data_IF_673163001522
#
_entry.id   IF_673163001522
#
_cell.length_a   1.000
_cell.length_b   1.000
_cell.length_c   1.000
_cell.angle_alpha   90.00
_cell.angle_beta   90.00
_cell.angle_gamma   90.00
#
_symmetry.space_group_name_H-M   'P 1'
#
loop_
_entity.id
_entity.type
_entity.pdbx_description
1 polymer ?
#
# COMPACT_ATOMS: atom_id res chain seq x y z
N UNK A 1 -15.76 18.75 27.87
CA UNK A 1 -14.73 18.16 27.13
C UNK A 1 -14.66 18.46 25.68
N UNK A 2 -14.31 19.30 24.90
CA UNK A 2 -14.07 19.65 23.49
C UNK A 2 -12.96 19.81 22.66
N UNK A 3 -11.99 19.73 23.61
CA UNK A 3 -10.85 20.70 22.99
C UNK A 3 -9.39 19.62 22.67
N UNK A 4 -9.95 18.13 22.22
CA UNK A 4 -8.80 17.36 21.45
C UNK A 4 -9.35 17.31 20.60
N UNK A 5 -9.72 17.58 19.67
CA UNK A 5 -10.16 17.35 18.27
C UNK A 5 -9.12 18.75 17.65
N UNK A 6 -9.14 19.78 18.31
CA UNK A 6 -8.52 20.76 17.36
C UNK A 6 -7.13 20.63 17.38
N UNK A 7 -6.52 19.99 18.47
CA UNK A 7 -5.13 19.90 18.93
C UNK A 7 -4.30 18.89 17.86
N UNK A 8 -5.29 17.88 17.35
CA UNK A 8 -5.09 16.84 16.30
C UNK A 8 -4.86 17.49 14.70
N UNK A 9 -5.30 18.19 14.11
CA UNK A 9 -4.73 18.78 13.09
C UNK A 9 -4.27 19.55 13.11
N UNK A 10 -3.68 20.31 14.05
CA UNK A 10 -2.82 21.11 14.05
C UNK A 10 -1.08 21.05 13.98
N UNK A 11 -1.15 19.21 14.12
CA UNK A 11 0.01 18.78 14.11
C UNK A 11 0.37 18.98 12.50
N UNK A 12 -0.16 18.51 11.67
CA UNK A 12 0.22 17.96 10.08
C UNK A 12 0.38 19.04 9.62
N UNK A 13 -0.14 20.58 10.05
CA UNK A 13 -0.62 22.09 9.45
C UNK A 13 1.56 22.28 9.81
N UNK A 14 1.88 22.12 10.82
CA UNK A 14 3.28 22.48 11.26
C UNK A 14 4.53 21.86 10.47
N UNK A 15 4.16 20.77 9.35
CA UNK A 15 5.05 20.09 8.97
C UNK A 15 5.59 20.93 7.75
N UNK A 16 4.33 21.68 7.17
CA UNK A 16 4.61 22.09 5.47
C UNK A 16 5.08 23.93 5.47
N UNK A 17 5.65 23.96 6.97
CA UNK A 17 5.64 25.65 6.69
C UNK A 17 7.10 25.89 6.76
N UNK A 18 8.10 24.91 6.17
CA UNK A 18 9.11 25.30 6.44
C UNK A 18 10.26 24.86 5.01
N UNK A 19 9.32 24.58 4.36
CA UNK A 19 9.72 24.54 2.34
C UNK A 19 9.61 25.99 1.65
N UNK A 20 10.33 26.45 1.11
CA UNK A 20 10.18 27.75 -0.10
C UNK A 20 9.45 27.06 -1.20
N UNK A 21 8.86 27.87 -1.83
CA UNK A 21 7.90 27.42 -2.96
C UNK A 21 8.10 25.59 -3.17
N UNK A 22 7.89 25.03 -2.48
CA UNK A 22 7.50 23.58 -2.86
C UNK A 22 6.28 22.97 -4.10
N UNK A 23 6.68 23.00 -4.88
CA UNK A 23 5.73 22.20 -5.87
C UNK A 23 4.83 21.33 -5.27
N UNK A 24 3.72 21.14 -4.78
CA UNK A 24 2.93 20.22 -4.21
C UNK A 24 1.44 20.04 -5.37
N UNK A 25 2.03 18.80 -5.56
CA UNK A 25 0.82 18.13 -6.36
C UNK A 25 -0.15 16.79 -5.66
N UNK A 26 -1.63 17.06 -5.48
CA UNK A 26 -2.08 16.32 -4.98
C UNK A 26 -3.13 15.45 -6.17
N UNK A 27 -3.35 13.71 -6.45
CA UNK A 27 -3.78 13.44 -7.29
C UNK A 27 -4.24 11.95 -6.67
N UNK A 28 -5.79 11.87 -7.18
CA UNK A 28 -6.22 10.41 -6.80
C UNK A 28 -4.99 9.18 -7.59
N UNK A 29 -4.87 7.99 -7.37
CA UNK A 29 -4.72 7.14 -8.16
C UNK A 29 -5.97 5.99 -8.21
N UNK A 30 -6.20 5.26 -9.56
CA UNK A 30 -6.87 4.65 -10.27
C UNK A 30 -6.03 3.40 -10.61
N UNK A 31 -6.45 2.63 -10.21
CA UNK A 31 -6.26 1.17 -10.21
C UNK A 31 -6.79 0.43 -11.26
N UNK A 32 -6.52 -0.36 -12.01
CA UNK A 32 -6.51 -1.41 -12.73
C UNK A 32 -6.05 -3.58 -12.71
N UNK A 33 -6.98 -3.69 -12.84
CA UNK A 33 -7.19 -5.18 -12.05
C UNK A 33 -6.34 -6.57 -12.96
N UNK A 34 -5.26 -7.08 -13.35
CA UNK A 34 -4.83 -8.09 -14.17
C UNK A 34 -6.06 -8.96 -14.25
N UNK A 35 -6.37 -9.31 -15.41
CA UNK A 35 -7.19 -10.66 -16.05
C UNK A 35 -6.76 -11.73 -15.47
N UNK A 36 -5.68 -12.16 -14.91
CA UNK A 36 -5.19 -13.63 -14.36
C UNK A 36 -4.98 -13.40 -13.00
N UNK A 37 -5.34 -14.76 -12.73
CA UNK A 37 -5.48 -15.45 -10.92
C UNK A 37 -3.77 -15.63 -10.39
N UNK A 38 -3.38 -14.59 -9.96
CA UNK A 38 -4.06 -14.30 -9.11
C UNK A 38 -4.13 -12.87 -9.23
N UNK A 39 -5.05 -12.12 -8.51
CA UNK A 39 -6.07 -10.82 -9.20
C UNK A 39 -5.09 -9.75 -8.46
N UNK A 40 -4.14 -8.77 -9.13
CA UNK A 40 -2.95 -8.00 -8.68
C UNK A 40 -3.87 -6.49 -9.39
N UNK A 41 -4.10 -5.58 -8.29
CA UNK A 41 -4.67 -4.51 -9.01
C UNK A 41 -3.28 -3.38 -8.72
N UNK A 42 -3.01 -2.79 -9.97
CA UNK A 42 -2.01 -2.12 -10.30
C UNK A 42 -2.34 -0.65 -10.51
N UNK A 43 -2.05 0.03 -9.82
CA UNK A 43 -1.70 1.85 -10.36
C UNK A 43 -0.29 2.75 -10.87
N UNK A 44 -0.23 3.67 -11.20
CA UNK A 44 0.98 3.95 -11.47
C UNK A 44 0.55 5.81 -11.07
N UNK A 45 2.13 6.33 -10.70
CA UNK A 45 1.76 7.71 -10.11
C UNK A 45 3.34 8.15 -10.96
N UNK A 46 3.36 9.35 -11.05
CA UNK A 46 4.26 10.57 -11.11
C UNK A 46 4.12 11.79 -11.62
N UNK A 47 5.55 12.57 -11.76
CA UNK A 47 5.24 14.25 -12.00
C UNK A 47 6.40 14.55 -12.43
N UNK A 48 6.77 16.20 -12.90
CA UNK A 48 7.35 16.53 -13.55
C UNK A 48 7.69 17.48 -12.86
N UNK A 49 8.84 17.65 -11.80
CA UNK A 49 9.02 18.75 -10.81
C UNK A 49 10.14 19.71 -10.93
N UNK A 50 9.60 20.79 -10.49
CA UNK A 50 11.24 21.62 -10.32
C UNK A 50 11.32 22.19 -9.00
N UNK A 51 13.09 22.40 -7.96
CA UNK A 51 13.29 22.50 -6.91
C UNK A 51 12.94 21.36 -6.05
N UNK A 52 12.62 21.89 -4.62
CA UNK A 52 11.86 21.14 -4.14
C UNK A 52 10.70 20.72 -3.93
N UNK A 53 9.94 19.44 -3.91
CA UNK A 53 8.63 19.13 -4.19
C UNK A 53 7.93 17.95 -3.01
N UNK A 54 6.49 18.41 -2.65
CA UNK A 54 5.74 17.51 -1.83
C UNK A 54 4.84 17.16 -2.84
N UNK A 55 4.86 15.74 -2.99
CA UNK A 55 3.76 15.30 -3.83
C UNK A 55 2.62 14.23 -3.14
N UNK A 56 1.48 14.43 -3.03
CA UNK A 56 0.40 13.43 -2.40
C UNK A 56 -0.61 12.66 -3.31
N UNK A 57 -0.45 11.65 -3.20
CA UNK A 57 -1.28 10.53 -3.83
C UNK A 57 -2.42 9.74 -3.02
N UNK A 58 -3.52 9.97 -3.23
CA UNK A 58 -4.76 9.65 -2.53
C UNK A 58 -5.23 8.15 -3.01
N UNK A 59 -5.25 7.30 -3.02
CA UNK A 59 -6.74 5.96 -2.97
C UNK A 59 -7.59 5.43 -1.81
N UNK A 60 -8.26 4.52 -2.33
CA UNK A 60 -8.45 3.73 -1.47
C UNK A 60 -8.42 1.84 -1.79
N UNK A 61 -8.26 1.17 -0.37
CA UNK A 61 -8.17 -0.39 -0.50
C UNK A 61 -8.64 -1.04 -2.06
N UNK A 62 -8.14 -0.99 -3.30
CA UNK A 62 -8.86 -1.61 -4.85
C UNK A 62 -8.99 -2.77 -4.22
N UNK A 63 -9.14 -3.80 -3.41
CA UNK A 63 -9.53 -5.15 -3.44
C UNK A 63 -10.84 -5.20 -2.75
N UNK A 64 -11.63 -5.60 -3.12
CA UNK A 64 -13.01 -5.30 -2.89
C UNK A 64 -13.32 -6.54 -2.21
N UNK A 65 -13.59 -7.08 -0.66
CA UNK A 65 -14.52 -8.37 -0.02
C UNK A 65 -14.63 -8.67 -1.12
N UNK A 66 -14.80 -10.38 -1.51
CA UNK A 66 -14.93 -11.12 -2.35
C UNK A 66 -16.21 -11.32 -1.42
N UNK A 67 -17.64 -11.75 -1.89
CA UNK A 67 -19.20 -11.73 -0.92
C UNK A 67 -18.89 -13.05 -0.75
N UNK A 68 -19.00 -13.06 0.77
CA UNK A 68 -18.96 -14.63 1.26
C UNK A 68 -17.26 -14.68 2.47
N UNK A 69 -16.58 -13.97 1.98
CA UNK A 69 -15.23 -13.79 2.96
C UNK A 69 -15.26 -12.47 4.37
N UNK A 70 -16.45 -13.06 4.86
CA UNK A 70 -16.28 -11.88 6.11
C UNK A 70 -15.10 -12.08 7.44
N UNK A 71 -13.76 -11.68 7.25
CA UNK A 71 -12.58 -11.54 8.31
C UNK A 71 -11.94 -10.67 7.42
N UNK A 72 -10.90 -9.61 7.95
CA UNK A 72 -9.98 -8.71 8.09
C UNK A 72 -8.82 -9.98 6.80
N UNK A 73 -9.32 -9.59 5.61
CA UNK A 73 -8.00 -9.84 4.47
C UNK A 73 -6.71 -8.99 4.67
N UNK A 74 -5.92 -9.20 5.22
CA UNK A 74 -4.78 -8.61 4.96
C UNK A 74 -4.22 -8.38 3.52
N UNK A 75 -4.34 -7.24 2.85
CA UNK A 75 -3.62 -7.65 1.37
C UNK A 75 -1.83 -7.07 1.34
N UNK A 76 -1.52 -7.72 0.93
CA UNK A 76 0.10 -7.78 0.72
C UNK A 76 0.09 -6.82 -0.69
N UNK A 77 1.04 -5.48 -0.67
CA UNK A 77 1.63 -4.98 -1.74
C UNK A 77 2.61 -4.53 -1.70
N UNK A 78 3.19 -4.05 -3.09
CA UNK A 78 5.11 -3.67 -3.38
C UNK A 78 4.71 -2.19 -4.03
N UNK A 79 5.75 -1.40 -3.45
CA UNK A 79 5.77 -0.15 -4.10
C UNK A 79 6.80 0.58 -4.40
N UNK A 80 7.11 1.01 -5.67
CA UNK A 80 8.56 1.04 -6.24
C UNK A 80 8.52 2.68 -6.80
N UNK A 81 9.75 3.16 -6.81
CA UNK A 81 9.41 4.85 -7.52
C UNK A 81 11.18 5.04 -8.20
N UNK A 82 10.61 5.64 -9.02
CA UNK A 82 12.35 5.99 -9.68
C UNK A 82 12.06 7.14 -10.42
N UNK A 83 13.55 8.16 -10.26
CA UNK A 83 13.50 9.52 -10.58
C UNK A 83 14.49 9.89 -11.09
N UNK A 84 14.29 10.85 -12.49
CA UNK A 84 15.60 11.46 -13.11
C UNK A 84 15.73 12.91 -12.47
N UNK A 85 16.61 13.10 -12.40
CA UNK A 85 17.35 14.52 -11.58
C UNK A 85 16.52 14.70 -10.54
N UNK A 86 16.13 13.82 -9.56
CA UNK A 86 15.63 14.10 -8.60
C UNK A 86 15.91 13.17 -7.37
N UNK A 87 16.08 13.45 -6.04
CA UNK A 87 16.37 12.99 -5.08
C UNK A 87 15.09 13.06 -3.94
N UNK A 88 14.88 11.86 -3.45
CA UNK A 88 13.63 11.77 -2.28
C UNK A 88 14.18 12.19 -1.44
N UNK A 89 13.39 12.73 -0.57
CA UNK A 89 13.60 12.97 0.78
C UNK A 89 12.52 12.10 2.24
N UNK A 90 11.28 11.90 1.28
CA UNK A 90 10.32 11.41 2.11
C UNK A 90 9.62 10.70 0.96
N UNK A 91 9.49 8.90 1.33
CA UNK A 91 8.73 8.45 0.23
C UNK A 91 8.04 7.40 1.20
N UNK A 92 6.55 7.53 2.07
CA UNK A 92 5.75 6.43 3.10
C UNK A 92 4.24 6.14 2.51
N UNK A 93 3.91 5.58 2.93
CA UNK A 93 2.60 5.19 2.68
C UNK A 93 1.52 5.45 4.02
N UNK A 94 0.92 5.90 4.40
CA UNK A 94 0.24 6.37 5.39
C UNK A 94 -1.33 6.09 5.45
N UNK A 95 -2.08 5.73 6.24
CA UNK A 95 -3.44 5.28 6.87
C UNK A 95 -3.74 7.07 7.18
N UNK A 96 -4.77 7.22 6.36
CA UNK A 96 -5.83 8.89 6.54
C UNK A 96 -6.63 8.10 7.96
N UNK A 97 -7.11 7.35 8.18
CA UNK A 97 -8.32 6.60 8.77
C UNK A 97 -7.50 6.24 10.14
N UNK A 98 -6.82 5.48 10.52
CA UNK A 98 -6.38 5.67 11.52
C UNK A 98 -4.75 6.21 12.14
N UNK A 99 -4.78 7.05 11.17
CA UNK A 99 -3.51 8.20 11.28
C UNK A 99 -2.05 7.82 11.61
N UNK A 100 -2.09 6.53 10.71
CA UNK A 100 -0.44 5.75 10.89
C UNK A 100 0.71 5.54 9.60
N UNK A 101 1.36 5.52 9.71
CA UNK A 101 2.94 5.24 8.73
C UNK A 101 2.33 3.33 8.76
N UNK A 102 2.04 3.30 7.31
CA UNK A 102 2.44 1.95 6.85
C UNK A 102 3.78 1.28 6.61
N UNK A 103 4.18 1.84 6.12
CA UNK A 103 5.63 1.80 5.33
C UNK A 103 6.43 2.99 5.04
N UNK A 104 7.59 3.28 4.81
CA UNK A 104 8.36 3.89 4.19
C UNK A 104 9.49 3.22 3.92
N UNK A 105 9.58 4.01 2.67
CA UNK A 105 11.10 3.62 1.32
C UNK A 105 12.27 4.41 1.80
N UNK A 106 13.38 3.52 1.30
CA UNK A 106 15.02 4.59 1.42
C UNK A 106 14.86 6.06 1.09
N UNK A 107 15.79 6.60 1.52
CA UNK A 107 15.79 8.17 1.09
C UNK A 107 17.37 8.52 0.58
N UNK A 108 17.70 9.53 0.09
CA UNK A 108 18.54 10.39 0.16
C UNK A 108 19.37 9.61 -1.57
N UNK A 109 18.58 8.74 -2.56
CA UNK A 109 18.40 8.49 -4.00
C UNK A 109 17.42 9.03 -4.86
N UNK A 110 17.80 8.58 -6.15
CA UNK A 110 16.72 8.44 -7.01
C UNK A 110 15.96 7.06 -7.35
N UNK A 111 15.98 6.16 -6.77
CA UNK A 111 15.36 4.82 -6.68
C UNK A 111 14.65 4.85 -5.04
N UNK A 112 13.11 4.17 -4.86
CA UNK A 112 13.08 3.85 -3.36
C UNK A 112 12.19 2.70 -3.54
N UNK A 113 11.95 1.94 -2.95
CA UNK A 113 11.03 0.68 -2.75
C UNK A 113 10.56 0.33 -1.20
N UNK A 114 9.56 -0.31 -1.51
CA UNK A 114 8.95 -1.13 -0.09
C UNK A 114 7.48 -1.78 0.01
N UNK A 115 7.85 -2.94 0.58
CA UNK A 115 6.38 -3.77 0.80
C UNK A 115 5.18 -3.27 2.10
N UNK A 116 4.44 -3.50 1.70
CA UNK A 116 3.11 -2.75 2.48
C UNK A 116 2.03 -3.66 3.13
N UNK A 117 1.23 -3.68 4.02
CA UNK A 117 0.30 -4.13 4.53
C UNK A 117 -0.86 -3.09 4.45
N UNK A 118 -2.29 -3.29 3.83
CA UNK A 118 -3.48 -2.73 3.78
C UNK A 118 -4.35 -3.46 4.64
N UNK A 119 -4.43 -2.91 5.64
CA UNK A 119 -5.26 -4.02 6.78
C UNK A 119 -6.91 -3.96 6.72
N UNK A 120 -7.05 -2.62 5.89
CA UNK A 120 -8.98 -2.67 5.96
C UNK A 120 -9.26 -2.09 4.39
N UNK A 121 -9.87 -2.68 4.21
CA UNK A 121 -10.87 -2.44 2.69
C UNK A 121 -11.43 -1.18 2.42
N UNK A 122 -12.12 -0.17 3.24
CA UNK A 122 -12.75 0.63 3.56
C UNK A 122 -11.80 2.10 4.23
N UNK A 123 -10.67 2.08 4.54
CA UNK A 123 -9.76 3.07 4.82
C UNK A 123 -9.20 3.62 3.12
N UNK A 124 -8.89 5.34 3.09
CA UNK A 124 -8.09 5.78 2.39
C UNK A 124 -6.63 6.10 2.95
N UNK A 125 -6.12 5.90 2.09
CA UNK A 125 -4.32 6.17 1.92
C UNK A 125 -4.33 7.12 1.20
N UNK A 126 -2.50 7.50 1.89
CA UNK A 126 -1.87 8.30 0.80
C UNK A 126 -0.48 8.07 1.11
N UNK A 127 -0.42 8.44 -0.39
CA UNK A 127 1.43 7.58 -0.52
C UNK A 127 2.21 9.62 -0.45
N UNK A 128 2.70 9.42 0.40
CA UNK A 128 3.75 10.92 0.34
C UNK A 128 5.22 10.07 0.02
N UNK A 129 4.83 11.51 -1.33
CA UNK A 129 6.54 11.65 -2.14
C UNK A 129 7.25 12.99 -1.79
N UNK A 130 8.39 13.45 -1.37
CA UNK A 130 8.77 14.57 -1.27
C UNK A 130 10.54 14.54 -1.49
N UNK A 131 10.87 15.43 -1.70
CA UNK A 131 12.37 15.57 -3.03
C UNK A 131 12.94 16.57 -3.07
N UNK A 132 13.75 16.34 -3.53
CA UNK A 132 14.50 17.98 -4.45
C UNK A 132 15.10 17.46 -6.12
N UNK A 133 15.09 18.38 -6.84
CA UNK A 133 15.94 18.16 -8.31
C UNK A 133 17.63 18.32 -7.80
N UNK A 134 18.26 17.33 -8.79
CA UNK A 134 19.81 17.28 -8.83
C UNK A 134 20.19 17.61 -10.20
N UNK A 135 20.68 18.52 -10.49
CA UNK A 135 20.80 19.76 -9.56
C UNK A 135 20.33 20.98 -9.17
N UNK A 136 19.88 21.82 -8.35
CA UNK A 136 19.30 22.45 -7.81
C UNK A 136 18.66 23.32 -8.94
N UNK A 137 17.43 23.83 -8.92
CA UNK A 137 16.80 24.94 -9.82
C UNK A 137 16.78 24.22 -11.52
N UNK A 138 17.06 22.93 -11.55
CA UNK A 138 16.52 22.14 -12.97
C UNK A 138 15.23 21.45 -13.19
N UNK A 139 14.41 20.94 -13.99
CA UNK A 139 13.59 20.06 -13.84
C UNK A 139 14.05 19.02 -13.83
N UNK A 140 13.19 17.98 -12.87
CA UNK A 140 13.15 16.41 -13.01
C UNK A 140 11.88 16.35 -13.21
N UNK A 141 11.78 14.78 -12.93
CA UNK A 141 10.65 13.60 -13.23
C UNK A 141 11.35 12.39 -12.56
N UNK A 142 9.88 12.14 -11.68
CA UNK A 142 9.75 10.89 -11.49
C UNK A 142 8.35 10.32 -11.98
N UNK A 143 8.84 8.34 -11.50
CA UNK A 143 7.40 7.86 -11.70
C UNK A 143 7.58 6.60 -11.12
N UNK A 144 6.12 5.88 -10.80
CA UNK A 144 6.36 4.91 -9.39
C UNK A 144 5.27 3.68 -10.17
N UNK A 145 5.16 2.94 -9.15
CA UNK A 145 4.00 2.21 -9.36
C UNK A 145 3.50 1.46 -8.19
N UNK A 146 2.42 1.04 -7.89
CA UNK A 146 1.69 0.31 -6.69
C UNK A 146 1.52 -1.20 -7.52
N UNK A 147 1.31 -1.78 -6.30
CA UNK A 147 0.52 -3.28 -6.84
C UNK A 147 -0.36 -3.76 -5.17
N UNK A 148 -0.94 -4.24 -5.50
CA UNK A 148 -1.69 -4.77 -4.29
C UNK A 148 -2.13 -6.14 -4.78
N UNK A 149 -2.48 -7.60 -3.88
CA UNK A 149 -2.54 -8.48 -4.23
C UNK A 149 -3.51 -8.66 -2.73
N UNK A 150 -5.07 -9.52 -2.94
CA UNK A 150 -5.46 -10.24 -1.95
C UNK A 150 -4.61 -11.49 -1.27
N UNK A 151 -4.68 -11.29 -0.12
CA UNK A 151 -4.04 -12.81 0.73
C UNK A 151 -4.68 -13.40 0.98
N UNK A 152 -5.15 -15.09 0.46
CA UNK A 152 -5.89 -15.63 0.87
C UNK A 152 -5.91 -16.11 2.80
N UNK A 153 -6.94 -15.56 4.11
CA UNK A 153 -7.17 -15.69 5.05
C UNK A 153 -6.48 -17.10 5.51
N UNK A 154 -6.28 -16.86 6.52
CA UNK A 154 -5.37 -17.95 6.91
C UNK A 154 -6.59 -19.36 7.87
N UNK A 155 -7.58 -18.91 7.55
CA UNK A 155 -8.84 -19.50 7.91
C UNK A 155 -8.72 -20.70 6.68
N UNK A 156 -8.87 -20.31 5.26
CA UNK A 156 -9.14 -21.02 3.88
C UNK A 156 -8.20 -22.05 4.12
N UNK A 157 -6.65 -22.10 4.54
CA UNK A 157 -5.79 -22.69 4.91
C UNK A 157 -5.81 -23.86 6.03
N UNK A 158 -6.23 -23.24 7.25
CA UNK A 158 -7.04 -24.32 8.01
C UNK A 158 -7.85 -25.10 7.79
N UNK A 159 -9.10 -24.70 6.57
CA UNK A 159 -10.17 -25.58 6.63
C UNK A 159 -9.45 -26.60 5.08
N UNK A 160 -8.53 -25.98 4.47
CA UNK A 160 -7.88 -27.16 3.32
C UNK A 160 -7.12 -27.97 4.02
N UNK A 161 -6.42 -28.02 5.31
CA UNK A 161 -5.48 -28.68 6.22
C UNK A 161 -6.63 -30.12 6.90
N UNK A 162 -7.59 -29.15 7.69
CA UNK A 162 -8.92 -30.12 8.11
C UNK A 162 -9.22 -31.26 6.89
N UNK A 163 -9.63 -30.56 5.84
CA UNK A 163 -10.24 -31.42 4.81
C UNK A 163 -9.88 -32.42 4.27
N UNK A 164 -8.33 -32.03 4.08
CA UNK A 164 -7.33 -33.63 3.93
C UNK A 164 -7.15 -34.21 5.23
N UNK A 165 -7.17 -33.80 6.22
CA UNK A 165 -6.89 -34.56 7.04
C UNK A 165 -7.87 -35.57 7.60
N UNK A 166 -9.51 -35.06 7.05
CA UNK A 166 -10.27 -35.94 7.10
C UNK A 166 -10.78 -36.89 6.37
N UNK A 167 -10.11 -36.77 5.04
CA UNK A 167 -10.22 -37.37 3.75
C UNK A 167 -8.66 -38.68 4.20
N UNK A 168 -7.70 -38.37 4.36
CA UNK A 168 -6.66 -39.17 5.07
C UNK A 168 -7.26 -39.99 6.29
N UNK A 169 -7.48 -39.90 7.29
CA UNK A 169 -8.68 -40.50 8.29
C UNK A 169 -9.55 -41.46 7.59
N UNK A 170 -10.70 -41.36 6.66
CA UNK A 170 -11.42 -41.90 6.25
C UNK A 170 -10.89 -43.33 5.56
N UNK A 171 -9.60 -42.49 4.64
CA UNK A 171 -9.14 -43.31 3.87
C UNK A 171 -8.32 -44.53 4.61
N UNK A 172 -7.66 -44.39 5.50
CA UNK A 172 -7.08 -44.93 6.55
C UNK A 172 -7.67 -46.56 7.39
N UNK A 173 -9.58 -45.44 7.54
CA UNK A 173 -10.61 -46.74 8.16
C UNK A 173 -10.71 -47.90 7.33
N UNK A 174 -10.84 -46.81 6.13
CA UNK A 174 -11.13 -48.03 4.70
C UNK A 174 -10.30 -49.18 4.74
N UNK A 175 -8.93 -49.04 5.10
CA UNK A 175 -7.97 -50.37 4.21
C UNK A 175 -8.19 -51.04 6.07
N UNK A 176 -8.59 -50.67 7.02
CA UNK A 176 -8.37 -51.66 8.11
C UNK A 176 -9.62 -52.48 8.27
N UNK A 177 -10.71 -52.27 6.71
CA UNK A 177 -11.81 -53.06 7.15
C UNK A 177 -11.94 -54.10 6.15
N UNK A 178 -10.84 -54.70 5.97
CA UNK A 178 -10.68 -56.00 4.61
C UNK A 178 -9.56 -57.09 4.99
N UNK A 179 -9.77 -57.53 6.42
CA UNK A 179 -10.00 -58.84 6.95
C UNK A 179 -10.91 -59.45 7.55
N UNK A 180 -11.59 -59.98 6.56
CA UNK A 180 -12.71 -61.09 6.76
C UNK A 180 -12.97 -61.93 5.15
#
# INVERSE_FOLDING_TARGET
MKHSAFFKMMSIAWLCLLAGAANATTAGLTFTQSSTTPYVWTATFGNSVSNSFADTFTFTNPVTPQTGLSGGATNIGSLGINGTNVIFSLFQLFDVTSNTILASGGTGGNTSAFNFSLPNFSDSYELLVNGNTTPSNTTGSYAGNIAVSAVPEPKTYAMLVAGLGLVAFTARRRKGSSFF
#
